data_IF_966832535221
#
_entry.id   IF_966832535221
#
_cell.length_a   1.000
_cell.length_b   1.000
_cell.length_c   1.000
_cell.angle_alpha   90.00
_cell.angle_beta   90.00
_cell.angle_gamma   90.00
#
_symmetry.space_group_name_H-M   'P 1'
#
loop_
_entity.id
_entity.type
_entity.pdbx_description
1 polymer ?
#
# COMPACT_ATOMS: atom_id res chain seq x y z
N UNK A 1 8.76 -7.30 -25.68
CA UNK A 1 9.84 -7.69 -24.69
C UNK A 1 8.73 -7.12 -23.65
N UNK A 2 7.95 -6.89 -23.54
CA UNK A 2 6.59 -5.75 -22.81
C UNK A 2 6.10 -6.57 -21.78
N UNK A 3 5.25 -8.25 -22.52
CA UNK A 3 4.25 -9.50 -22.38
C UNK A 3 5.19 -9.80 -20.81
N UNK A 4 6.42 -9.92 -20.84
CA UNK A 4 7.16 -11.00 -19.95
C UNK A 4 7.20 -9.96 -18.35
N UNK A 5 7.53 -8.69 -18.47
CA UNK A 5 7.72 -7.78 -17.59
C UNK A 5 6.33 -7.96 -16.65
N UNK A 6 5.16 -7.46 -17.82
CA UNK A 6 3.94 -6.95 -17.05
C UNK A 6 3.68 -8.59 -15.79
N UNK A 7 3.92 -9.92 -16.41
CA UNK A 7 3.27 -10.94 -16.00
C UNK A 7 4.13 -11.10 -14.57
N UNK A 8 5.58 -11.20 -14.39
CA UNK A 8 6.23 -11.07 -13.16
C UNK A 8 5.96 -9.66 -12.42
N UNK A 9 5.51 -8.49 -12.50
CA UNK A 9 5.04 -7.59 -12.21
C UNK A 9 4.15 -7.33 -10.93
N UNK A 10 3.01 -8.65 -12.16
CA UNK A 10 1.34 -8.82 -11.29
C UNK A 10 1.55 -9.87 -10.19
N UNK A 11 2.71 -10.90 -10.81
CA UNK A 11 2.91 -11.91 -9.48
C UNK A 11 3.54 -11.12 -8.69
N UNK A 12 4.14 -10.43 -8.54
CA UNK A 12 5.00 -9.99 -7.47
C UNK A 12 3.75 -8.80 -6.60
N UNK A 13 3.00 -8.44 -7.22
CA UNK A 13 1.82 -7.64 -6.53
C UNK A 13 0.96 -8.97 -5.76
N UNK A 14 0.78 -9.64 -6.12
CA UNK A 14 -0.16 -10.60 -5.61
C UNK A 14 0.25 -11.40 -4.86
N UNK A 15 2.12 -11.46 -4.48
CA UNK A 15 2.60 -12.14 -3.51
C UNK A 15 2.90 -11.10 -2.28
N UNK A 16 3.21 -10.06 -2.69
CA UNK A 16 3.11 -9.08 -1.63
C UNK A 16 1.65 -8.91 -1.27
N UNK A 17 0.50 -8.47 -1.45
CA UNK A 17 -0.74 -8.82 -0.89
C UNK A 17 -0.49 -10.05 -0.11
N UNK A 18 -0.12 -11.57 -0.09
CA UNK A 18 -0.45 -12.82 0.20
C UNK A 18 0.43 -12.53 1.74
N UNK A 19 2.00 -11.68 1.70
CA UNK A 19 2.50 -11.68 2.96
C UNK A 19 2.08 -10.52 3.67
N UNK A 20 1.23 -9.84 2.91
CA UNK A 20 0.43 -8.62 3.97
C UNK A 20 1.79 -7.22 4.01
N UNK A 21 2.49 -7.51 2.54
CA UNK A 21 3.38 -6.44 2.66
C UNK A 21 2.49 -5.06 1.94
N UNK A 22 2.54 -4.20 2.38
CA UNK A 22 2.15 -2.95 1.84
C UNK A 22 3.10 -2.25 0.36
N UNK A 23 2.32 -1.99 -0.54
CA UNK A 23 2.63 -1.87 -2.00
C UNK A 23 2.41 0.41 -1.73
N UNK A 24 3.88 0.58 -1.78
CA UNK A 24 3.41 2.33 -1.58
C UNK A 24 3.41 2.87 -3.07
N UNK A 25 4.00 2.49 -3.99
CA UNK A 25 3.68 2.69 -5.23
C UNK A 25 1.82 3.11 -5.44
N UNK A 26 1.16 1.38 -5.48
CA UNK A 26 -0.53 1.62 -5.11
C UNK A 26 -1.06 2.42 -4.58
N UNK A 27 -0.45 3.03 -3.20
CA UNK A 27 -0.96 4.10 -2.47
C UNK A 27 -0.49 5.48 -2.95
N UNK A 28 0.40 5.85 -3.76
CA UNK A 28 0.59 7.03 -4.49
C UNK A 28 -0.36 6.88 -5.41
N UNK A 29 -0.28 6.11 -6.42
CA UNK A 29 -1.66 6.17 -7.15
C UNK A 29 -3.25 6.40 -6.59
N UNK A 30 -3.64 5.66 -5.46
CA UNK A 30 -4.48 5.49 -5.27
C UNK A 30 -4.64 6.67 -4.48
N UNK A 31 -4.16 7.59 -3.92
CA UNK A 31 -3.89 9.45 -3.54
C UNK A 31 -4.07 10.24 -4.85
N UNK A 32 -3.35 10.15 -5.44
CA UNK A 32 -3.38 10.98 -6.56
C UNK A 32 -4.69 11.32 -7.19
N UNK A 33 -4.99 9.97 -7.45
CA UNK A 33 -6.90 9.75 -8.08
C UNK A 33 -7.87 9.81 -7.34
N UNK A 34 -8.03 9.50 -5.86
CA UNK A 34 -8.85 9.38 -5.14
C UNK A 34 -9.14 10.41 -4.26
N UNK A 35 -7.76 10.93 -3.57
CA UNK A 35 -8.11 12.40 -2.76
C UNK A 35 -6.59 13.65 -3.16
N UNK A 36 -6.67 13.46 -4.38
CA UNK A 36 -6.38 14.68 -4.87
C UNK A 36 -6.06 16.25 -4.02
N UNK A 37 -4.94 16.84 -4.12
CA UNK A 37 -4.96 17.74 -2.82
C UNK A 37 -4.32 17.50 -1.24
N UNK A 38 -4.68 16.11 -1.28
CA UNK A 38 -4.05 15.58 -0.02
C UNK A 38 -2.75 15.04 0.43
N UNK A 39 -2.15 15.65 1.45
CA UNK A 39 -0.50 15.15 1.46
C UNK A 39 0.02 14.04 1.50
N UNK A 40 0.83 13.53 1.02
CA UNK A 40 1.12 11.88 0.29
C UNK A 40 1.93 11.65 1.66
N UNK A 41 2.01 10.56 2.25
CA UNK A 41 2.81 10.18 3.30
C UNK A 41 3.63 9.81 2.78
N UNK A 42 4.86 10.19 3.60
CA UNK A 42 6.80 9.47 3.19
C UNK A 42 6.07 7.95 2.97
N UNK A 43 7.07 7.25 2.69
CA UNK A 43 7.70 5.74 2.36
C UNK A 43 7.62 5.24 3.98
N UNK A 44 8.39 5.71 4.71
CA UNK A 44 8.36 5.17 6.38
C UNK A 44 7.38 5.37 6.95
N UNK A 45 6.45 6.77 6.89
CA UNK A 45 5.49 6.97 7.66
C UNK A 45 3.89 6.15 7.14
N UNK A 46 3.65 5.81 6.22
CA UNK A 46 3.38 4.97 5.76
C UNK A 46 3.58 3.22 6.06
N UNK A 47 4.97 2.92 5.81
CA UNK A 47 5.15 1.78 6.44
C UNK A 47 4.81 1.45 7.97
N UNK A 48 5.13 2.46 8.78
CA UNK A 48 4.98 3.07 10.13
C UNK A 48 3.48 2.34 10.44
N UNK A 49 2.25 3.42 9.83
CA UNK A 49 1.34 3.41 9.77
C UNK A 49 0.69 1.72 9.32
N UNK A 50 1.11 1.24 8.45
CA UNK A 50 0.86 -0.46 7.98
C UNK A 50 1.37 -1.06 9.42
N UNK A 51 2.39 -1.27 9.89
CA UNK A 51 2.74 -1.72 11.17
C UNK A 51 1.56 -1.72 12.15
N UNK A 52 1.60 -0.25 12.41
CA UNK A 52 0.65 -0.05 13.32
C UNK A 52 -0.64 -0.51 13.39
N UNK A 53 -1.30 -0.69 12.36
CA UNK A 53 -2.87 -0.94 11.88
C UNK A 53 -2.46 -2.52 12.37
N UNK A 54 -1.78 -3.32 11.66
CA UNK A 54 -1.89 -4.99 11.47
C UNK A 54 -1.39 -4.87 13.38
N UNK A 55 -0.59 -5.14 14.03
CA UNK A 55 -0.08 -4.76 14.94
C UNK A 55 -0.05 -4.39 16.74
N UNK A 56 -0.52 -3.04 16.40
CA UNK A 56 -1.12 -2.40 17.50
C UNK A 56 -2.48 -3.26 17.87
N UNK A 57 -2.26 -4.26 19.00
CA UNK A 57 -3.55 -4.76 20.05
C UNK A 57 -3.79 -3.82 20.92
N UNK A 58 -4.85 -2.51 20.33
CA UNK A 58 -5.58 -1.76 21.29
C UNK A 58 -6.59 -0.73 20.91
N UNK A 59 -6.39 -0.14 19.78
CA UNK A 59 -7.36 0.63 19.23
C UNK A 59 -7.80 0.94 17.86
N UNK A 60 -9.45 0.07 18.25
CA UNK A 60 -9.92 -0.34 16.66
C UNK A 60 -10.46 0.55 15.94
N UNK A 61 -9.06 0.61 15.01
CA UNK A 61 -9.21 1.96 13.58
C UNK A 61 -8.94 1.53 12.82
N UNK A 62 -10.20 0.22 12.30
CA UNK A 62 -10.65 -0.02 11.07
C UNK A 62 -10.37 1.47 10.23
N UNK A 63 -9.04 1.74 9.68
CA UNK A 63 -9.35 2.69 8.97
C UNK A 63 -9.29 2.01 7.27
N UNK A 64 -10.66 2.40 6.80
CA UNK A 64 -10.88 1.74 5.44
C UNK A 64 -9.95 2.96 4.85
N UNK A 65 -10.28 2.37 3.54
CA UNK A 65 -9.68 3.88 2.24
C UNK A 65 -8.11 4.00 2.24
N UNK A 66 -7.43 3.95 3.35
CA UNK A 66 -5.72 3.64 3.31
C UNK A 66 -5.73 2.13 3.68
#
# INVERSE_FOLDING_TARGET
MTKFKLVCERVTQTARLMVGVPDYQAYLTHRKTTHPGQEIMSYEAFFRERQEARYAVGKGRFRGCC
#
